data_IF_814897500083
#
_entry.id   IF_814897500083
#
_cell.length_a   1.000
_cell.length_b   1.000
_cell.length_c   1.000
_cell.angle_alpha   90.00
_cell.angle_beta   90.00
_cell.angle_gamma   90.00
#
_symmetry.space_group_name_H-M   'P 1'
#
loop_
_entity.id
_entity.type
_entity.pdbx_description
1 polymer ?
#
# COMPACT_ATOMS: atom_id res chain seq x y z
N UNK A 1 16.37 -2.40 -18.16
CA UNK A 1 15.99 -1.51 -17.20
C UNK A 1 14.71 -0.89 -17.33
N UNK A 2 14.26 -0.96 -16.58
CA UNK A 2 12.66 -0.10 -16.09
C UNK A 2 12.64 0.77 -15.10
N UNK A 3 13.48 2.00 -15.68
CA UNK A 3 13.45 3.01 -14.29
C UNK A 3 11.98 3.86 -14.62
N UNK A 4 11.26 4.73 -13.71
CA UNK A 4 10.93 5.51 -13.49
C UNK A 4 11.53 6.93 -14.20
N UNK A 5 10.49 7.37 -14.87
CA UNK A 5 10.98 8.72 -15.97
C UNK A 5 10.62 10.03 -15.12
N UNK A 6 12.61 10.68 -15.13
CA UNK A 6 12.29 11.85 -14.29
C UNK A 6 11.42 12.84 -15.54
N UNK A 7 10.22 13.27 -14.53
CA UNK A 7 9.33 13.97 -15.08
C UNK A 7 9.79 15.61 -15.52
N UNK A 8 10.73 15.75 -14.30
CA UNK A 8 10.95 16.92 -13.67
C UNK A 8 11.79 17.83 -15.00
N UNK A 9 13.04 17.02 -15.57
CA UNK A 9 13.68 17.17 -16.73
C UNK A 9 13.13 17.36 -17.92
N UNK A 10 12.24 17.22 -17.94
CA UNK A 10 11.34 17.38 -19.35
C UNK A 10 11.16 18.96 -19.79
N UNK A 11 11.68 18.96 -20.93
CA UNK A 11 11.53 20.07 -21.68
C UNK A 11 10.27 19.98 -22.06
N UNK A 12 8.80 20.54 -21.90
CA UNK A 12 7.63 20.45 -21.92
C UNK A 12 7.35 21.86 -22.85
N UNK A 13 7.59 21.61 -24.30
CA UNK A 13 7.45 22.51 -25.13
C UNK A 13 5.59 23.23 -25.00
N UNK A 14 5.85 24.77 -25.23
CA UNK A 14 4.69 25.29 -25.00
C UNK A 14 2.78 24.55 -25.04
N UNK A 15 3.27 24.45 -26.51
CA UNK A 15 2.26 23.95 -26.66
C UNK A 15 1.27 22.18 -26.10
N UNK A 16 2.35 21.53 -25.72
CA UNK A 16 2.17 20.43 -24.74
C UNK A 16 1.62 20.62 -22.97
N UNK A 17 2.10 21.88 -22.69
CA UNK A 17 1.52 22.24 -21.56
C UNK A 17 -0.10 22.86 -21.92
N UNK A 18 -0.59 22.85 -23.00
CA UNK A 18 -2.13 22.97 -23.57
C UNK A 18 -2.37 21.91 -23.52
N UNK A 19 -1.94 20.92 -23.97
CA UNK A 19 -2.25 19.70 -24.21
C UNK A 19 -2.17 18.68 -22.81
N UNK A 20 -1.32 19.03 -21.07
CA UNK A 20 -1.68 18.79 -20.25
C UNK A 20 -2.65 19.66 -19.43
N UNK A 21 -3.10 20.59 -19.84
CA UNK A 21 -4.32 21.32 -19.67
C UNK A 21 -5.72 20.64 -20.22
N UNK A 22 -5.73 19.36 -21.17
CA UNK A 22 -6.80 18.86 -21.35
C UNK A 22 -6.88 17.83 -20.44
N UNK A 23 -7.67 17.32 -19.96
CA UNK A 23 -8.30 16.52 -19.14
C UNK A 23 -7.97 15.12 -19.43
N UNK A 24 -7.11 14.31 -18.71
CA UNK A 24 -6.49 13.23 -18.68
C UNK A 24 -4.66 13.08 -18.89
N UNK A 25 -4.17 14.13 -19.24
CA UNK A 25 -3.27 14.38 -19.65
C UNK A 25 -1.90 14.00 -18.58
N UNK A 26 -2.02 14.39 -17.50
CA UNK A 26 -1.38 14.58 -16.01
C UNK A 26 -1.80 12.81 -15.16
N UNK A 27 -2.83 12.45 -15.37
CA UNK A 27 -3.31 10.81 -15.36
C UNK A 27 -2.62 9.90 -15.72
N UNK A 28 -2.48 10.29 -17.48
CA UNK A 28 -1.70 9.09 -17.82
C UNK A 28 0.01 8.91 -18.11
N UNK A 29 0.53 10.51 -17.27
CA UNK A 29 2.13 10.65 -16.88
C UNK A 29 1.73 9.63 -15.47
N UNK A 30 1.28 9.93 -14.21
CA UNK A 30 0.88 8.98 -13.42
C UNK A 30 0.79 7.72 -13.60
N UNK A 31 0.10 7.36 -14.43
CA UNK A 31 0.13 5.93 -14.83
C UNK A 31 1.01 5.29 -15.55
N UNK A 32 2.13 5.77 -15.99
CA UNK A 32 3.12 5.68 -16.94
C UNK A 32 3.96 5.00 -16.06
N UNK A 33 4.09 6.11 -14.78
CA UNK A 33 5.15 6.58 -13.57
C UNK A 33 4.63 5.10 -12.63
N UNK A 34 3.41 4.80 -12.42
CA UNK A 34 3.46 3.33 -11.68
C UNK A 34 3.50 2.57 -12.10
N UNK A 35 3.30 2.58 -13.81
CA UNK A 35 3.65 1.23 -14.30
C UNK A 35 5.29 0.82 -14.50
N UNK A 36 5.96 2.21 -14.71
CA UNK A 36 7.42 2.15 -13.86
C UNK A 36 7.77 1.17 -13.09
N UNK A 37 7.21 1.73 -12.47
CA UNK A 37 7.13 1.50 -10.46
C UNK A 37 7.42 0.02 -10.22
N UNK A 38 5.90 -0.13 -10.90
CA UNK A 38 5.30 -1.90 -10.73
C UNK A 38 6.49 -2.71 -11.50
N UNK A 39 7.25 -2.43 -12.86
CA UNK A 39 7.85 -3.32 -13.64
C UNK A 39 8.75 -3.86 -12.37
N UNK A 40 9.01 -5.07 -12.72
CA UNK A 40 9.97 -6.32 -12.23
C UNK A 40 11.26 -6.22 -12.72
N UNK A 41 11.73 -5.10 -13.75
CA UNK A 41 12.50 -4.95 -14.09
C UNK A 41 13.43 -3.20 -13.31
N UNK A 42 12.52 -2.60 -12.42
CA UNK A 42 12.63 -1.66 -11.45
C UNK A 42 13.60 -1.65 -10.62
N UNK A 43 14.50 -1.22 -10.75
CA UNK A 43 15.61 -1.32 -9.84
C UNK A 43 15.81 -0.50 -8.66
N UNK A 44 14.94 0.37 -8.66
CA UNK A 44 14.99 1.44 -7.93
C UNK A 44 13.58 1.49 -6.71
N UNK A 45 13.97 2.34 -5.59
CA UNK A 45 12.96 2.57 -4.79
C UNK A 45 12.35 3.94 -4.40
N UNK A 46 11.71 4.71 -3.97
CA UNK A 46 11.70 5.73 -3.36
C UNK A 46 12.41 6.04 -2.52
N UNK A 47 13.57 7.00 -1.98
CA UNK A 47 14.73 7.44 -1.19
C UNK A 47 13.88 7.91 0.39
N UNK A 48 13.03 8.55 0.38
CA UNK A 48 12.01 9.26 1.43
C UNK A 48 10.99 7.85 1.90
N UNK A 49 11.33 7.57 3.07
CA UNK A 49 11.04 6.24 4.05
C UNK A 49 11.40 5.16 3.97
N UNK A 50 12.96 5.20 2.94
CA UNK A 50 13.06 3.54 2.19
C UNK A 50 13.99 3.26 3.70
N UNK A 51 14.38 3.77 4.98
CA UNK A 51 15.21 3.53 5.89
C UNK A 51 15.28 1.91 6.16
N UNK A 52 14.09 2.18 6.66
CA UNK A 52 13.69 0.72 7.78
C UNK A 52 13.55 -0.59 6.64
N UNK A 53 13.33 -0.15 5.46
CA UNK A 53 13.71 -1.49 4.29
C UNK A 53 14.87 -2.58 4.33
N UNK A 54 15.73 -1.76 4.90
CA UNK A 54 16.91 -2.80 5.35
C UNK A 54 16.79 -4.05 5.96
N UNK A 55 15.65 -3.57 7.19
CA UNK A 55 14.79 -4.72 8.36
C UNK A 55 14.39 -5.83 7.64
N UNK A 56 14.23 -5.56 6.81
CA UNK A 56 12.92 -6.41 5.79
C UNK A 56 14.27 -7.03 4.79
N UNK A 57 15.25 -7.00 4.91
CA UNK A 57 16.37 -7.72 4.08
C UNK A 57 16.26 -7.02 2.68
N UNK A 58 16.12 -5.93 2.43
CA UNK A 58 16.54 -5.11 0.82
C UNK A 58 17.82 -4.75 1.38
N UNK A 59 18.78 -4.46 0.11
CA UNK A 59 19.59 -4.23 0.07
C UNK A 59 19.76 -2.96 -0.93
N UNK A 60 20.43 -1.47 -0.16
CA UNK A 60 20.17 -0.50 -0.64
C UNK A 60 20.77 0.39 -1.08
N UNK A 61 21.37 0.65 -2.53
CA UNK A 61 22.11 1.24 -2.51
C UNK A 61 21.61 3.01 -2.87
N UNK A 62 23.04 3.71 -3.59
CA UNK A 62 22.94 5.46 -3.67
C UNK A 62 21.82 5.81 -3.98
N UNK A 63 21.55 6.61 -3.38
CA UNK A 63 20.40 8.06 -3.96
C UNK A 63 20.79 8.20 -5.17
N UNK A 64 19.31 8.42 -6.32
CA UNK A 64 20.45 8.76 -7.47
C UNK A 64 20.24 10.47 -7.60
N UNK A 65 21.88 10.65 -8.11
CA UNK A 65 22.05 12.00 -8.38
C UNK A 65 21.30 13.18 -9.35
N UNK A 66 20.73 12.07 -10.54
CA UNK A 66 19.68 12.84 -11.41
C UNK A 66 18.13 12.81 -10.87
N UNK A 67 17.84 11.97 -10.14
CA UNK A 67 16.24 11.92 -9.50
C UNK A 67 16.68 11.42 -8.21
N UNK A 68 16.89 12.39 -7.34
CA UNK A 68 17.08 12.00 -6.01
C UNK A 68 15.65 11.83 -4.72
N UNK A 69 13.91 11.69 -5.80
CA UNK A 69 13.43 10.96 -5.12
C UNK A 69 13.56 9.39 -4.92
N UNK A 70 14.11 9.11 -5.99
CA UNK A 70 14.67 7.46 -6.06
C UNK A 70 16.18 7.35 -5.63
N UNK A 71 16.00 5.82 -5.14
CA UNK A 71 17.60 5.09 -4.85
C UNK A 71 17.62 3.99 -5.17
N UNK A 72 18.84 2.82 -5.90
CA UNK A 72 18.96 1.86 -6.21
C UNK A 72 18.19 0.78 -5.29
N UNK A 73 17.79 -0.10 -4.92
CA UNK A 73 17.53 -0.89 -4.13
C UNK A 73 17.23 -2.58 -5.31
N UNK A 74 17.62 -3.84 -3.98
CA UNK A 74 16.94 -4.97 -4.70
C UNK A 74 16.48 -5.37 -3.79
N UNK A 75 14.86 -5.85 -4.39
CA UNK A 75 14.00 -6.68 -3.18
C UNK A 75 14.44 -8.02 -2.47
N UNK A 76 14.08 -8.36 -1.73
CA UNK A 76 14.95 -9.84 -0.65
C UNK A 76 13.79 -10.72 -1.73
N UNK A 77 14.66 -12.16 -1.68
CA UNK A 77 14.49 -12.96 -2.15
C UNK A 77 12.78 -13.15 -2.63
N UNK A 78 12.08 -14.12 -3.11
CA UNK A 78 10.69 -14.15 -3.43
C UNK A 78 9.51 -12.51 -3.49
N UNK A 79 10.43 -11.70 -2.84
CA UNK A 79 9.45 -10.36 -2.66
C UNK A 79 9.00 -10.03 -4.28
N UNK A 80 7.61 -9.28 -4.57
CA UNK A 80 7.61 -9.17 -6.34
C UNK A 80 6.93 -7.87 -5.77
N UNK A 81 6.71 -6.89 -6.77
CA UNK A 81 6.03 -5.31 -6.86
C UNK A 81 4.24 -6.31 -7.31
N UNK A 82 4.13 -5.13 -6.85
CA UNK A 82 2.40 -5.85 -7.10
C UNK A 82 1.38 -4.22 -7.44
N UNK A 83 0.93 -4.15 -8.62
CA UNK A 83 -0.28 -2.82 -8.64
C UNK A 83 -1.39 -2.77 -8.00
N UNK A 84 -1.86 -1.56 -7.79
CA UNK A 84 -3.10 -1.45 -6.92
C UNK A 84 -3.90 -0.90 -7.61
N UNK A 85 -3.86 -1.13 -9.08
CA UNK A 85 -5.46 -0.70 -9.48
C UNK A 85 -5.21 1.17 -9.97
N UNK A 86 -4.67 1.75 -8.72
CA UNK A 86 -4.36 3.28 -8.58
C UNK A 86 -2.94 4.01 -9.54
N UNK A 87 -3.26 4.50 -10.16
CA UNK A 87 -2.16 5.35 -10.65
C UNK A 87 -0.63 6.07 -9.87
N UNK A 88 -0.98 5.98 -9.26
CA UNK A 88 0.85 6.13 -7.77
C UNK A 88 0.60 5.71 -6.87
N UNK A 89 0.06 4.08 -6.51
CA UNK A 89 0.13 3.14 -5.69
C UNK A 89 0.56 2.10 -6.28
N UNK A 90 1.98 1.20 -5.89
CA UNK A 90 2.55 0.18 -5.87
C UNK A 90 2.49 -0.81 -4.78
N UNK A 91 2.25 -1.74 -4.24
CA UNK A 91 2.73 -2.50 -3.04
C UNK A 91 3.92 -3.21 -3.59
N UNK A 92 4.89 -3.95 -2.23
CA UNK A 92 5.74 -4.93 -2.40
C UNK A 92 4.92 -5.76 -1.56
N UNK A 93 4.95 -7.15 -2.20
CA UNK A 93 4.52 -8.37 -1.21
C UNK A 93 5.87 -9.09 -1.38
N UNK A 94 5.69 -10.03 -0.10
CA UNK A 94 6.89 -10.77 0.40
C UNK A 94 6.34 -12.37 -0.32
N UNK A 95 7.34 -13.59 0.07
CA UNK A 95 7.30 -14.80 -0.99
C UNK A 95 6.20 -15.13 -0.20
N UNK A 96 5.22 -15.01 0.48
CA UNK A 96 3.75 -15.19 1.15
C UNK A 96 2.55 -14.70 0.52
N UNK A 97 3.14 -13.49 0.03
CA UNK A 97 1.86 -12.77 -0.55
C UNK A 97 1.37 -11.85 0.06
N UNK A 98 2.19 -11.49 0.47
CA UNK A 98 1.25 -10.52 2.07
C UNK A 98 1.81 -8.89 1.78
N UNK A 99 1.15 -8.05 1.64
CA UNK A 99 1.76 -6.56 1.69
C UNK A 99 2.45 -6.10 2.87
N UNK A 100 3.89 -6.00 2.40
CA UNK A 100 4.56 -5.77 3.32
C UNK A 100 4.85 -3.64 3.38
N UNK A 101 4.95 -3.41 2.38
CA UNK A 101 5.55 -2.02 1.96
C UNK A 101 4.30 -1.26 1.32
N UNK A 102 3.93 -0.25 1.05
CA UNK A 102 3.35 0.34 0.24
C UNK A 102 4.28 1.91 0.09
N UNK A 103 4.09 1.85 -1.69
CA UNK A 103 5.30 2.62 -2.12
C UNK A 103 4.21 3.69 -3.17
N UNK A 104 3.83 5.33 -2.47
CA UNK A 104 3.47 6.28 -3.67
C UNK A 104 4.69 6.70 -4.24
N UNK A 105 4.01 7.11 -5.91
CA UNK A 105 4.56 7.77 -6.69
C UNK A 105 3.97 8.52 -7.36
N UNK A 106 3.72 9.75 -7.33
CA UNK A 106 3.28 10.91 -8.44
C UNK A 106 4.13 11.72 -9.32
N UNK A 107 4.04 11.01 -10.99
CA UNK A 107 4.60 11.35 -11.56
C UNK A 107 4.55 12.80 -12.36
N UNK A 108 3.39 13.45 -12.15
CA UNK A 108 2.89 14.86 -12.37
C UNK A 108 4.18 15.62 -12.20
N UNK A 109 4.68 16.27 -13.51
CA UNK A 109 6.17 17.02 -13.98
C UNK A 109 6.33 18.09 -12.75
N UNK A 110 5.16 18.46 -12.17
CA UNK A 110 5.19 20.00 -11.34
C UNK A 110 5.07 19.56 -9.98
N UNK A 111 4.44 18.59 -9.56
CA UNK A 111 4.69 18.38 -8.37
C UNK A 111 4.80 16.62 -8.38
N UNK A 112 5.85 16.16 -8.46
CA UNK A 112 6.80 14.92 -8.08
C UNK A 112 6.76 14.89 -6.80
N UNK A 113 6.61 13.52 -6.18
CA UNK A 113 6.72 12.95 -4.66
C UNK A 113 6.69 11.31 -4.92
N UNK A 114 7.85 10.78 -4.21
CA UNK A 114 7.72 9.81 -4.15
C UNK A 114 8.05 9.19 -2.51
N UNK A 115 7.43 8.05 -1.53
CA UNK A 115 7.99 7.57 -0.56
C UNK A 115 7.50 6.22 -0.86
N UNK A 116 7.91 5.54 0.27
CA UNK A 116 7.62 4.20 0.68
C UNK A 116 6.88 4.41 2.46
N UNK A 117 5.84 3.44 2.41
CA UNK A 117 5.67 3.14 4.13
C UNK A 117 5.40 1.49 4.29
N UNK A 118 6.01 1.60 5.24
CA UNK A 118 6.48 -0.27 6.01
C UNK A 118 4.83 -0.58 6.50
N UNK A 119 4.34 -1.39 6.11
CA UNK A 119 3.09 -1.88 6.65
C UNK A 119 3.26 -2.03 8.33
N UNK A 120 2.20 -2.04 8.78
CA UNK A 120 2.52 -3.05 9.95
C UNK A 120 1.38 -4.34 10.06
N UNK A 121 1.60 -4.74 10.88
CA UNK A 121 0.17 -6.37 10.87
C UNK A 121 -0.64 -6.09 11.20
N UNK A 122 -1.15 -5.05 12.28
CA UNK A 122 -2.60 -3.86 12.09
C UNK A 122 -3.26 -3.75 10.40
N UNK A 123 -2.34 -3.23 9.72
CA UNK A 123 -2.48 -2.58 8.41
C UNK A 123 -2.68 -3.82 7.48
N UNK A 124 -2.03 -4.96 7.27
CA UNK A 124 -2.25 -5.85 7.05
C UNK A 124 -3.22 -6.71 7.65
N UNK A 125 -3.91 -6.96 8.42
CA UNK A 125 -5.08 -7.27 8.70
C UNK A 125 -6.30 -6.42 8.15
N UNK A 126 -6.48 -5.36 7.98
CA UNK A 126 -7.05 -4.56 8.07
C UNK A 126 -7.12 -4.65 6.17
N UNK A 127 -6.04 -5.21 5.40
CA UNK A 127 -6.33 -5.27 4.11
C UNK A 127 -6.90 -6.58 3.91
N UNK A 128 -6.55 -7.78 4.78
CA UNK A 128 -7.07 -8.60 4.58
C UNK A 128 -8.61 -8.51 4.84
N UNK A 129 -9.04 -8.09 6.19
CA UNK A 129 -10.28 -7.36 6.04
C UNK A 129 -11.08 -7.11 4.88
N UNK A 130 -10.94 -6.09 4.61
CA UNK A 130 -11.03 -5.36 3.66
C UNK A 130 -11.75 -6.32 2.08
N UNK A 131 -10.40 -7.22 1.57
CA UNK A 131 -10.36 -8.10 0.58
C UNK A 131 -11.01 -9.11 1.00
N UNK A 132 -11.22 -9.32 2.14
CA UNK A 132 -12.29 -10.87 2.69
C UNK A 132 -11.59 -12.35 2.57
N UNK A 133 -10.40 -12.03 2.62
CA UNK A 133 -9.10 -12.72 2.92
C UNK A 133 -8.31 -12.94 4.51
N UNK A 134 -8.08 -14.35 4.90
CA UNK A 134 -7.08 -14.95 5.81
C UNK A 134 -6.52 -14.73 5.69
N UNK A 135 -5.71 -13.76 7.11
CA UNK A 135 -4.48 -13.51 7.29
C UNK A 135 -3.38 -14.95 7.31
N UNK A 136 -2.44 -14.73 6.05
CA UNK A 136 -1.27 -16.02 6.29
C UNK A 136 -0.16 -14.97 7.29
N UNK A 137 -0.30 -16.61 8.15
CA UNK A 137 0.71 -16.31 9.87
C UNK A 137 1.96 -16.77 9.08
N UNK A 138 3.02 -16.16 9.84
CA UNK A 138 4.42 -17.08 9.99
C UNK A 138 4.80 -16.90 11.56
N UNK A 139 6.16 -17.06 11.87
CA UNK A 139 6.67 -16.98 13.53
C UNK A 139 7.47 -15.57 13.65
N UNK A 140 7.18 -14.66 12.47
CA UNK A 140 8.56 -13.81 12.30
C UNK A 140 7.70 -12.25 12.99
N UNK A 141 6.64 -11.87 11.81
CA UNK A 141 5.86 -11.03 11.66
C UNK A 141 4.88 -10.88 11.78
N UNK A 142 4.17 -11.68 11.16
CA UNK A 142 2.29 -12.24 11.45
C UNK A 142 2.20 -12.81 11.94
N UNK A 143 2.83 -13.29 13.44
CA UNK A 143 2.48 -13.91 14.18
C UNK A 143 0.76 -14.23 15.02
N UNK A 144 0.86 -15.36 14.90
CA UNK A 144 -0.63 -15.84 16.01
C UNK A 144 -0.96 -14.13 16.85
N UNK A 145 -0.26 -14.24 17.67
CA UNK A 145 -0.60 -13.15 18.66
C UNK A 145 -0.83 -12.32 17.95
N UNK A 146 0.60 -11.72 17.43
CA UNK A 146 -0.06 -10.23 16.75
C UNK A 146 -0.86 -9.85 15.97
N UNK A 147 -1.30 -10.95 14.89
CA UNK A 147 -2.86 -10.55 14.53
C UNK A 147 -4.05 -11.02 15.70
N UNK A 148 -3.68 -11.49 16.36
CA UNK A 148 -5.23 -11.57 17.28
C UNK A 148 -5.14 -10.27 17.81
N UNK A 149 -4.02 -9.60 18.36
CA UNK A 149 -3.98 -8.25 18.83
C UNK A 149 -4.15 -7.08 17.33
N UNK A 150 -3.55 -7.63 16.43
CA UNK A 150 -4.26 -6.10 15.41
C UNK A 150 -6.25 -6.75 15.58
N UNK A 151 -6.64 -7.63 14.99
CA UNK A 151 -8.09 -7.92 15.60
C UNK A 151 -8.46 -7.18 16.40
N UNK A 152 -8.32 -7.44 17.52
CA UNK A 152 -8.59 -6.56 18.88
C UNK A 152 -8.55 -5.46 18.52
N UNK A 153 -7.63 -4.66 18.14
CA UNK A 153 -7.55 -3.27 17.95
C UNK A 153 -8.57 -3.15 17.15
N UNK A 154 -8.51 -3.41 15.73
CA UNK A 154 -10.14 -3.22 14.64
C UNK A 154 -11.10 -3.25 15.36
N UNK A 155 -11.61 -4.54 15.58
CA UNK A 155 -12.95 -4.83 16.77
C UNK A 155 -13.29 -3.82 17.63
N UNK A 156 -12.31 -3.17 18.33
CA UNK A 156 -12.25 -2.41 19.76
C UNK A 156 -12.99 -0.85 18.34
N UNK A 157 -12.25 -0.40 17.52
CA UNK A 157 -12.50 0.55 16.85
C UNK A 157 -13.61 0.49 15.85
N UNK A 158 -13.99 -0.58 15.19
CA UNK A 158 -15.43 -0.75 14.76
C UNK A 158 -16.70 -1.26 15.90
N UNK A 159 -16.44 -1.28 16.84
CA UNK A 159 -17.74 -1.33 17.46
C UNK A 159 -17.39 -0.11 18.50
N UNK A 160 -16.84 0.93 18.54
CA UNK A 160 -16.58 2.25 19.05
C UNK A 160 -17.42 3.26 17.71
N UNK A 161 -17.13 2.46 16.86
CA UNK A 161 -17.83 3.27 15.15
C UNK A 161 -19.65 2.52 15.25
N UNK A 162 -19.66 1.66 15.11
CA UNK A 162 -20.98 0.81 15.31
C UNK A 162 -21.97 1.16 16.22
N UNK A 163 -21.33 1.40 17.51
CA UNK A 163 -22.32 2.54 18.98
C UNK A 163 -22.68 3.79 18.98
N UNK A 164 -21.51 4.30 18.05
CA UNK A 164 -22.04 6.02 17.83
C UNK A 164 -22.51 6.02 16.76
N UNK A 165 -22.48 5.74 15.47
CA UNK A 165 -23.96 5.31 14.11
C UNK A 165 -24.99 5.17 14.70
N UNK A 166 -24.78 4.05 15.99
CA UNK A 166 -26.48 3.65 16.39
C UNK A 166 -27.47 4.72 17.33
N UNK A 167 -27.04 5.71 17.25
CA UNK A 167 -27.62 6.75 18.01
C UNK A 167 -28.10 7.92 16.82
N UNK A 168 -27.26 7.34 15.90
CA UNK A 168 -28.05 8.56 14.46
C UNK A 168 -29.65 8.10 13.81
N UNK A 169 -29.59 8.92 13.53
CA UNK A 169 -31.03 8.63 12.02
C UNK A 169 -30.13 8.70 10.63
N UNK A 170 -31.15 8.33 10.08
CA UNK A 170 -30.58 8.61 8.37
C UNK A 170 -29.99 7.52 7.45
N UNK A 171 -29.87 7.80 6.34
CA UNK A 171 -29.69 6.22 5.79
C UNK A 171 -27.77 5.96 5.41
N UNK A 172 -27.21 6.88 5.67
CA UNK A 172 -25.81 7.00 5.80
C UNK A 172 -25.65 6.27 7.22
N UNK A 173 -26.25 7.13 8.55
CA UNK A 173 -25.52 6.33 9.52
C UNK A 173 -26.21 4.39 9.71
N UNK A 174 -27.03 4.24 9.07
CA UNK A 174 -27.34 2.87 8.83
C UNK A 174 -26.23 2.03 7.91
N UNK A 175 -25.89 2.61 6.98
CA UNK A 175 -24.88 2.42 6.37
C UNK A 175 -23.45 2.20 6.91
N UNK A 176 -23.10 3.40 7.71
CA UNK A 176 -22.05 2.95 8.75
C UNK A 176 -21.99 2.80 9.55
N UNK A 177 -23.21 2.47 10.47
CA UNK A 177 -23.74 0.91 11.46
C UNK A 177 -23.47 -0.37 10.50
N UNK A 178 -23.93 -0.60 10.00
CA UNK A 178 -24.09 -1.65 8.84
C UNK A 178 -22.14 -2.48 8.86
N UNK A 179 -21.73 -1.22 8.05
CA UNK A 179 -20.66 -1.56 7.57
C UNK A 179 -19.35 -2.18 8.55
N UNK A 180 -19.41 -1.18 10.16
CA UNK A 180 -19.11 -1.76 11.25
C UNK A 180 -19.32 -2.99 11.34
N UNK A 181 -20.33 -3.58 11.80
CA UNK A 181 -21.36 -4.89 12.00
C UNK A 181 -20.53 -5.91 10.93
N UNK A 182 -20.76 -5.74 10.13
CA UNK A 182 -20.07 -6.86 8.80
C UNK A 182 -18.84 -6.80 9.60
N UNK A 183 -18.11 -5.96 9.31
CA UNK A 183 -16.47 -6.05 9.39
C UNK A 183 -16.59 -6.43 11.16
N UNK A 184 -16.88 -6.35 11.95
CA UNK A 184 -16.86 -7.25 13.77
C UNK A 184 -17.11 -8.79 13.16
N UNK A 185 -18.40 -9.18 12.22
CA UNK A 185 -18.34 -10.22 11.88
C UNK A 185 -17.14 -10.99 11.25
N UNK A 186 -16.68 -10.29 10.11
CA UNK A 186 -15.31 -10.89 9.48
C UNK A 186 -14.10 -11.28 10.95
N UNK A 187 -14.14 -10.37 11.36
CA UNK A 187 -13.13 -10.12 12.69
C UNK A 187 -13.50 -11.23 13.52
N UNK A 188 -14.85 -12.23 13.77
CA UNK A 188 -14.82 -13.13 14.90
C UNK A 188 -14.56 -14.53 13.81
N UNK A 189 -14.84 -14.03 12.56
CA UNK A 189 -14.77 -15.64 11.59
C UNK A 189 -13.52 -15.90 11.47
N UNK A 190 -12.56 -14.83 11.38
CA UNK A 190 -11.23 -14.73 11.38
C UNK A 190 -10.50 -15.41 12.51
N UNK A 191 -11.08 -15.28 13.62
CA UNK A 191 -10.83 -15.78 15.12
C UNK A 191 -11.05 -17.18 15.33
N UNK A 192 -12.02 -17.55 14.79
CA UNK A 192 -12.77 -18.60 14.84
C UNK A 192 -11.93 -19.62 14.26
N UNK A 193 -11.54 -19.62 13.29
CA UNK A 193 -10.71 -20.25 12.08
C UNK A 193 -9.01 -20.34 12.72
N UNK A 194 -8.33 -18.87 13.41
CA UNK A 194 -7.62 -18.89 13.71
C UNK A 194 -7.39 -20.19 15.27
N UNK A 195 -8.75 -19.98 16.07
CA UNK A 195 -8.45 -20.89 17.22
C UNK A 195 -8.84 -22.77 16.81
N UNK A 196 -9.28 -23.06 15.76
CA UNK A 196 -9.79 -24.22 14.85
C UNK A 196 -8.40 -24.89 14.21
N UNK A 197 -7.31 -23.94 14.00
CA UNK A 197 -6.00 -24.40 13.43
C UNK A 197 -5.32 -24.77 14.42
N UNK A 198 -5.21 -24.96 15.64
CA UNK A 198 -4.02 -25.63 16.63
C UNK A 198 -4.26 -27.23 16.52
N UNK A 199 -4.74 -27.98 15.29
CA UNK A 199 -4.30 -29.52 15.62
C UNK A 199 -3.24 -29.71 15.17
#
# INVERSE_FOLDING_TARGET
>A
MSRPRNTRDQVIPIPAVHGYSVPGGIEEQEAEGAAAMQSAACEVIPAKGSAELANLGFVLGEVDPKDPLFREAALPAGWRRQGTGHSMWTHLVDEHGRKRVAMFYKAAWYDRDAFTTVQSVRAYVDDCLHEGTSPVLDETWATREAVLTALDSIGKYEQERADEWSGHTGDRAREYEQEARETLAKIEAIRVELAGGAS
#
